data_IF_575004720833
#
_entry.id   IF_575004720833
#
_cell.length_a   1.000
_cell.length_b   1.000
_cell.length_c   1.000
_cell.angle_alpha   90.00
_cell.angle_beta   90.00
_cell.angle_gamma   90.00
#
_symmetry.space_group_name_H-M   'P 1'
#
loop_
_entity.id
_entity.type
_entity.pdbx_description
1 polymer ?
#
# COMPACT_ATOMS: atom_id res chain seq x y z
N UNK A 1 55.51 30.67 -5.54
CA UNK A 1 54.55 30.19 -4.47
C UNK A 1 53.05 28.95 -4.97
N UNK A 2 53.41 28.31 -3.91
CA UNK A 2 52.80 26.67 -4.57
C UNK A 2 51.54 27.07 -4.15
N UNK A 3 50.54 27.55 -5.01
CA UNK A 3 48.96 27.60 -4.65
C UNK A 3 48.05 25.93 -4.11
N UNK A 4 47.60 25.64 -2.97
CA UNK A 4 47.41 24.99 -2.68
C UNK A 4 45.88 24.07 -3.58
N UNK A 5 45.51 24.58 -4.53
CA UNK A 5 44.25 24.49 -5.84
C UNK A 5 45.37 23.74 -6.73
N UNK A 6 46.09 23.38 -6.61
CA UNK A 6 46.91 22.09 -7.49
C UNK A 6 47.30 20.62 -7.19
N UNK A 7 47.03 20.77 -6.02
CA UNK A 7 47.72 19.26 -4.76
C UNK A 7 46.25 18.73 -4.51
N UNK A 8 45.06 19.20 -4.80
CA UNK A 8 43.72 18.42 -4.72
C UNK A 8 43.59 17.83 -5.91
N UNK A 9 42.76 16.60 -5.66
CA UNK A 9 41.95 15.93 -7.20
C UNK A 9 40.74 16.66 -7.31
N UNK A 10 40.64 16.37 -8.87
CA UNK A 10 39.68 17.12 -9.59
C UNK A 10 38.22 16.63 -9.07
N UNK A 11 37.29 17.49 -8.73
CA UNK A 11 36.23 17.96 -8.47
C UNK A 11 35.37 16.72 -8.93
N UNK A 12 34.19 15.39 -8.94
CA UNK A 12 34.18 14.53 -9.15
C UNK A 12 32.30 15.29 -9.88
N UNK A 13 32.09 16.60 -9.20
CA UNK A 13 30.56 16.72 -9.67
C UNK A 13 30.77 18.34 -9.84
N UNK A 14 30.85 18.88 -11.18
CA UNK A 14 30.97 20.15 -11.86
C UNK A 14 28.80 20.75 -11.30
N UNK A 15 29.30 21.21 -10.77
CA UNK A 15 27.50 22.22 -10.40
C UNK A 15 27.64 22.64 -11.79
N UNK A 16 26.57 22.82 -12.50
CA UNK A 16 26.55 23.47 -13.49
C UNK A 16 26.37 25.23 -13.07
N UNK A 17 26.84 25.82 -13.28
CA UNK A 17 26.33 27.21 -13.39
C UNK A 17 26.21 27.51 -14.57
N UNK A 18 25.20 28.25 -14.31
CA UNK A 18 24.20 28.92 -14.75
C UNK A 18 24.92 29.84 -15.71
N UNK A 19 25.86 30.25 -16.80
CA UNK A 19 26.20 31.55 -17.31
C UNK A 19 25.42 32.06 -18.10
N UNK A 20 24.86 32.73 -17.60
CA UNK A 20 23.74 33.96 -18.62
C UNK A 20 24.77 34.48 -18.82
N UNK A 21 25.46 35.15 -19.95
CA UNK A 21 25.83 36.29 -20.59
C UNK A 21 26.38 36.10 -21.97
N UNK A 22 25.43 36.07 -23.33
CA UNK A 22 25.73 37.10 -24.50
C UNK A 22 25.18 37.20 -25.72
N UNK A 23 24.09 37.42 -25.48
CA UNK A 23 23.00 38.03 -26.99
C UNK A 23 24.01 39.15 -27.41
N UNK A 24 25.03 38.59 -28.76
CA UNK A 24 25.18 39.51 -29.53
C UNK A 24 24.39 39.33 -30.75
N UNK A 25 23.84 40.67 -30.77
CA UNK A 25 22.78 40.76 -31.75
C UNK A 25 23.55 41.28 -33.03
N UNK A 26 23.36 41.00 -33.98
CA UNK A 26 23.79 40.50 -35.24
C UNK A 26 22.22 40.49 -36.06
N UNK A 27 21.80 41.42 -36.63
CA UNK A 27 20.57 41.50 -37.48
C UNK A 27 21.26 41.42 -39.26
N UNK A 28 20.74 40.45 -40.04
CA UNK A 28 20.77 40.84 -41.35
C UNK A 28 21.02 40.13 -42.11
N UNK A 29 19.74 38.98 -42.47
CA UNK A 29 19.73 38.68 -44.13
C UNK A 29 20.82 37.47 -44.84
N UNK A 30 20.63 36.65 -44.97
CA UNK A 30 20.01 35.70 -46.32
C UNK A 30 19.00 34.89 -46.10
N UNK A 31 18.18 35.42 -46.89
CA UNK A 31 17.28 34.31 -47.49
C UNK A 31 17.62 33.48 -48.70
N UNK A 32 17.52 32.31 -48.60
CA UNK A 32 17.02 31.65 -49.72
C UNK A 32 17.69 30.39 -49.75
N UNK A 33 16.93 29.47 -49.60
CA UNK A 33 17.21 27.67 -50.22
C UNK A 33 17.63 26.89 -49.45
N UNK A 34 17.19 26.30 -48.56
CA UNK A 34 17.69 24.67 -48.01
C UNK A 34 16.28 24.09 -47.55
N UNK A 35 16.11 22.84 -48.49
CA UNK A 35 15.10 22.26 -48.25
C UNK A 35 14.38 21.78 -46.73
N UNK A 36 13.27 21.81 -46.69
CA UNK A 36 12.55 21.32 -45.89
C UNK A 36 12.48 19.76 -45.42
N UNK A 37 13.57 19.16 -44.63
CA UNK A 37 13.59 17.73 -44.96
C UNK A 37 12.57 17.69 -43.11
N UNK A 38 11.14 17.82 -43.52
CA UNK A 38 10.37 17.62 -42.56
C UNK A 38 10.62 16.35 -42.10
N UNK A 39 11.28 15.05 -41.68
CA UNK A 39 11.57 13.67 -41.37
C UNK A 39 9.91 13.64 -40.48
N UNK A 40 9.39 13.58 -41.12
CA UNK A 40 7.88 12.89 -40.56
C UNK A 40 8.52 11.47 -40.44
N UNK A 41 7.74 11.99 -38.43
CA UNK A 41 8.23 10.46 -37.99
C UNK A 41 7.18 9.40 -37.96
N UNK A 42 7.32 8.33 -38.86
CA UNK A 42 5.85 7.77 -38.82
C UNK A 42 5.67 6.78 -37.80
N UNK A 43 5.14 7.06 -36.94
CA UNK A 43 4.36 6.63 -35.67
C UNK A 43 3.52 5.80 -35.99
N UNK A 44 4.14 4.35 -35.93
CA UNK A 44 3.13 3.54 -36.06
C UNK A 44 1.82 3.62 -34.82
N UNK A 45 0.81 4.22 -34.78
CA UNK A 45 0.32 4.66 -33.56
C UNK A 45 -0.59 3.14 -33.68
N UNK A 46 -0.78 2.76 -32.09
CA UNK A 46 -1.77 1.85 -31.90
C UNK A 46 -3.00 1.72 -32.32
N UNK A 47 -3.14 1.08 -33.24
CA UNK A 47 -4.77 0.74 -33.61
C UNK A 47 -5.89 0.45 -32.98
N UNK A 48 -6.77 1.11 -33.28
CA UNK A 48 -7.88 1.63 -31.82
C UNK A 48 -8.67 -0.23 -32.02
N UNK A 49 -9.59 -0.01 -30.67
CA UNK A 49 -10.12 -1.22 -30.30
C UNK A 49 -10.52 -1.64 -31.66
N UNK A 50 -10.51 -3.07 -31.77
CA UNK A 50 -11.20 -3.93 -33.46
C UNK A 50 -10.46 -3.95 -34.50
N UNK A 51 -9.32 -2.99 -34.61
CA UNK A 51 -8.57 -3.15 -35.99
C UNK A 51 -7.00 -3.93 -35.70
N UNK A 52 -7.12 -4.64 -34.23
CA UNK A 52 -5.44 -5.49 -33.81
C UNK A 52 -4.88 -6.42 -34.39
N UNK A 53 -6.11 -6.91 -35.41
CA UNK A 53 -5.67 -8.45 -35.86
C UNK A 53 -4.39 -8.36 -36.60
N UNK A 54 -3.20 -8.93 -35.75
CA UNK A 54 -2.28 -9.08 -37.06
C UNK A 54 -0.99 -7.93 -36.06
N UNK A 55 -1.40 -6.98 -35.48
CA UNK A 55 -0.75 -6.27 -34.87
C UNK A 55 -0.03 -6.35 -33.06
N UNK A 56 1.26 -6.80 -33.03
CA UNK A 56 2.07 -7.16 -31.80
C UNK A 56 2.50 -5.73 -31.71
N UNK A 57 2.69 -5.56 -30.47
CA UNK A 57 3.35 -4.23 -29.71
C UNK A 57 4.84 -4.87 -29.43
N UNK A 58 5.84 -4.20 -29.91
CA UNK A 58 6.78 -4.76 -30.08
C UNK A 58 7.79 -3.32 -28.64
N UNK A 59 7.62 -2.25 -28.63
CA UNK A 59 8.21 -1.08 -28.19
C UNK A 59 7.38 -0.50 -27.10
N UNK A 60 8.11 0.18 -26.08
CA UNK A 60 7.14 0.52 -24.61
C UNK A 60 6.20 1.36 -24.95
N UNK A 61 6.30 1.79 -25.81
CA UNK A 61 5.10 2.98 -26.17
C UNK A 61 4.01 2.28 -26.40
N UNK A 62 4.14 1.18 -27.37
CA UNK A 62 2.96 0.41 -27.60
C UNK A 62 2.52 -0.74 -26.63
N UNK A 63 3.14 -0.69 -25.76
CA UNK A 63 2.46 -1.77 -24.08
C UNK A 63 1.89 -0.90 -23.43
N UNK A 64 0.75 -0.79 -22.53
CA UNK A 64 0.60 -0.41 -20.98
C UNK A 64 1.47 -1.48 -20.21
N UNK A 65 2.03 -0.52 -19.28
CA UNK A 65 2.72 -0.89 -17.92
C UNK A 65 2.30 -2.56 -17.88
N UNK A 66 3.58 -3.14 -17.91
CA UNK A 66 3.57 -4.70 -17.74
C UNK A 66 5.51 -5.17 -17.80
N UNK A 67 6.05 -4.60 -17.17
CA UNK A 67 7.61 -5.38 -17.42
C UNK A 67 7.92 -6.19 -16.04
N UNK A 68 8.52 -7.14 -16.25
CA UNK A 68 8.22 -8.28 -14.95
C UNK A 68 9.73 -7.79 -14.41
N UNK A 69 9.84 -6.89 -13.32
CA UNK A 69 11.43 -7.15 -12.78
C UNK A 69 12.29 -7.88 -12.66
N UNK A 70 13.32 -7.66 -13.23
CA UNK A 70 14.42 -8.73 -12.99
C UNK A 70 14.85 -9.43 -12.14
N UNK A 71 15.24 -8.24 -11.28
CA UNK A 71 16.27 -8.16 -10.39
C UNK A 71 15.33 -7.84 -9.02
N UNK A 72 15.64 -8.64 -8.15
CA UNK A 72 14.81 -7.47 -6.66
C UNK A 72 15.60 -6.71 -5.93
N UNK A 73 15.53 -5.79 -5.63
CA UNK A 73 16.44 -4.55 -5.37
C UNK A 73 15.64 -4.58 -3.25
N UNK A 74 16.09 -4.19 -2.53
CA UNK A 74 15.44 -3.43 -1.27
C UNK A 74 15.23 -1.99 -1.06
N UNK A 75 14.67 -1.38 -2.46
CA UNK A 75 13.70 -0.09 -2.71
C UNK A 75 12.59 -0.42 -2.49
N UNK A 76 12.38 0.83 -1.37
CA UNK A 76 10.80 0.52 -1.00
C UNK A 76 9.96 1.47 -2.59
N UNK A 77 8.82 0.78 -2.42
CA UNK A 77 8.49 1.55 -4.33
C UNK A 77 8.11 2.94 -3.67
N UNK A 78 8.05 3.57 -4.54
CA UNK A 78 7.43 4.61 -4.69
C UNK A 78 5.69 5.24 -4.92
N UNK A 79 5.79 5.50 -3.43
CA UNK A 79 3.65 5.63 -3.75
C UNK A 79 3.61 7.24 -3.85
N UNK A 80 2.05 7.54 -4.31
CA UNK A 80 1.36 8.46 -4.65
C UNK A 80 0.39 8.69 -4.27
N UNK A 81 -0.08 10.09 -3.84
CA UNK A 81 -1.30 9.97 -3.46
C UNK A 81 -2.34 10.08 -4.34
N UNK A 82 -3.53 10.69 -3.92
CA UNK A 82 -4.71 10.67 -4.37
C UNK A 82 -4.14 12.10 -5.35
N UNK A 83 -3.75 12.88 -5.01
CA UNK A 83 -3.43 14.34 -5.49
C UNK A 83 -2.25 14.28 -6.20
N UNK A 84 -1.82 13.04 -6.54
CA UNK A 84 -0.46 12.79 -7.69
C UNK A 84 0.89 13.68 -6.67
N UNK A 85 1.30 13.57 -5.85
CA UNK A 85 2.09 13.91 -4.85
C UNK A 85 3.15 12.85 -4.62
N UNK A 86 4.16 12.71 -4.04
CA UNK A 86 5.24 11.53 -4.19
C UNK A 86 4.90 11.61 -2.84
N UNK A 87 4.91 10.30 -2.08
CA UNK A 87 4.84 9.84 -0.90
C UNK A 87 6.01 9.57 -0.19
N UNK A 88 7.13 10.77 0.36
CA UNK A 88 8.26 10.24 0.81
C UNK A 88 8.03 9.94 2.11
N UNK A 89 6.71 10.53 2.91
CA UNK A 89 6.25 9.96 4.53
C UNK A 89 6.56 8.75 4.36
N UNK A 90 6.37 7.62 3.66
CA UNK A 90 6.45 5.96 3.67
C UNK A 90 7.81 6.04 4.12
N UNK A 91 8.75 6.69 4.04
CA UNK A 91 10.35 6.78 5.01
C UNK A 91 10.37 6.83 6.16
N UNK A 92 9.60 7.67 6.56
CA UNK A 92 9.40 8.06 7.93
C UNK A 92 8.40 7.46 8.59
N UNK A 93 7.21 6.47 8.03
CA UNK A 93 6.26 5.56 8.48
C UNK A 93 6.71 4.12 8.92
N UNK A 94 8.42 4.05 8.39
CA UNK A 94 8.76 2.90 8.18
C UNK A 94 9.17 1.52 9.62
N UNK A 95 8.75 0.97 9.62
CA UNK A 95 9.45 0.33 11.25
C UNK A 95 8.30 0.08 12.04
N UNK A 96 7.02 1.79 11.76
CA UNK A 96 6.74 2.09 13.00
C UNK A 96 5.16 1.36 12.89
N UNK A 97 4.51 0.57 13.86
CA UNK A 97 3.20 0.39 14.29
C UNK A 97 1.83 1.02 13.48
N UNK A 98 1.57 0.15 12.69
CA UNK A 98 -0.14 0.63 11.86
C UNK A 98 -0.73 1.33 12.91
N UNK A 99 -1.21 2.99 12.44
CA UNK A 99 -1.73 3.61 13.01
C UNK A 99 -1.06 4.52 14.26
N UNK A 100 -0.03 4.49 14.28
CA UNK A 100 0.71 5.28 14.76
C UNK A 100 1.10 6.50 13.80
N UNK A 101 0.52 7.95 14.27
CA UNK A 101 0.49 9.29 13.26
C UNK A 101 1.86 9.93 13.36
N UNK A 102 2.43 10.01 12.17
CA UNK A 102 3.75 11.16 12.59
C UNK A 102 3.49 12.14 11.43
N UNK A 103 3.86 13.04 11.59
CA UNK A 103 3.81 14.62 11.28
C UNK A 103 5.22 14.45 10.18
N UNK A 104 5.14 14.66 9.24
CA UNK A 104 6.24 14.36 8.15
C UNK A 104 6.36 15.51 6.78
N UNK A 105 4.89 16.00 6.40
CA UNK A 105 4.25 16.96 5.30
C UNK A 105 4.61 18.50 5.90
N UNK A 106 4.80 19.00 5.27
CA UNK A 106 4.92 20.73 4.94
C UNK A 106 3.47 21.55 6.12
N UNK A 107 2.30 20.82 5.29
CA UNK A 107 1.21 20.89 6.12
C UNK A 107 0.96 21.00 7.18
N UNK A 108 1.85 20.13 8.17
CA UNK A 108 1.99 19.70 9.74
C UNK A 108 2.15 21.44 10.36
N UNK A 109 3.16 21.86 9.63
CA UNK A 109 3.77 23.11 10.04
C UNK A 109 3.01 24.45 9.90
N UNK A 110 2.04 24.06 9.07
CA UNK A 110 0.89 25.34 8.82
C UNK A 110 -0.10 25.34 9.90
N UNK A 111 -0.48 26.43 10.45
CA UNK A 111 -1.38 26.48 11.90
C UNK A 111 -2.97 25.91 11.30
N UNK A 112 -3.30 25.08 12.20
CA UNK A 112 -4.70 24.38 11.91
C UNK A 112 -5.69 25.52 11.15
N UNK A 113 -5.90 26.95 11.97
CA UNK A 113 -6.50 28.04 10.85
C UNK A 113 -6.44 27.77 9.33
N UNK A 114 -5.49 27.32 9.08
CA UNK A 114 -5.07 27.80 7.06
C UNK A 114 -5.09 26.41 6.80
N UNK A 115 -5.31 25.23 7.69
CA UNK A 115 -4.89 23.61 6.86
C UNK A 115 -6.18 23.63 5.83
N UNK A 116 -6.45 23.07 4.75
CA UNK A 116 -7.39 23.08 4.37
C UNK A 116 -7.37 21.81 3.87
N UNK A 117 -6.58 20.84 4.38
CA UNK A 117 -7.04 19.04 5.03
C UNK A 117 -8.02 18.91 6.01
N UNK A 118 -8.60 19.58 6.91
CA UNK A 118 -9.43 19.26 8.20
C UNK A 118 -10.78 19.93 7.57
N UNK A 119 -11.87 19.14 8.10
CA UNK A 119 -13.01 19.96 8.19
C UNK A 119 -13.17 20.95 9.11
N UNK A 120 -13.56 21.37 9.45
CA UNK A 120 -14.39 22.69 10.40
C UNK A 120 -14.71 22.05 11.59
N UNK A 121 -15.46 20.32 11.62
CA UNK A 121 -15.43 19.98 13.01
C UNK A 121 -14.31 19.35 13.65
N UNK A 122 -13.27 19.23 13.24
CA UNK A 122 -11.85 18.82 13.52
C UNK A 122 -10.97 20.43 13.89
N UNK A 123 -11.53 20.92 13.49
CA UNK A 123 -11.00 22.61 14.29
C UNK A 123 -11.90 23.33 14.96
N UNK A 124 -13.04 22.34 15.42
CA UNK A 124 -13.60 22.79 16.51
C UNK A 124 -13.11 22.09 18.05
N UNK A 125 -12.59 21.16 17.88
CA UNK A 125 -11.67 20.90 19.41
C UNK A 125 -12.45 20.29 20.26
N UNK A 126 -13.64 19.74 20.14
CA UNK A 126 -14.60 19.69 21.07
C UNK A 126 -14.07 18.63 21.51
N UNK A 127 -14.58 18.19 23.10
CA UNK A 127 -14.23 16.99 23.70
C UNK A 127 -15.33 15.81 23.45
N UNK A 128 -14.43 14.77 23.07
CA UNK A 128 -15.72 13.50 23.02
C UNK A 128 -16.56 13.43 23.94
N UNK A 129 -17.75 13.01 23.44
CA UNK A 129 -18.80 12.72 24.27
C UNK A 129 -18.72 11.88 25.38
N UNK A 130 -19.57 12.01 26.52
CA UNK A 130 -19.65 11.69 27.85
C UNK A 130 -19.86 9.97 27.91
N UNK A 131 -20.40 9.68 27.15
CA UNK A 131 -20.35 8.23 26.63
C UNK A 131 -19.36 7.66 26.84
N UNK A 132 -18.34 8.67 25.10
CA UNK A 132 -17.02 7.69 24.85
C UNK A 132 -16.06 7.85 25.63
N UNK A 133 -15.57 9.00 26.83
CA UNK A 133 -15.35 9.17 27.69
C UNK A 133 -15.60 7.94 28.93
N UNK A 134 -16.35 7.64 29.06
CA UNK A 134 -16.76 6.71 30.10
C UNK A 134 -16.08 5.48 29.42
N UNK A 135 -17.24 4.88 28.47
CA UNK A 135 -16.51 3.56 27.74
C UNK A 135 -14.91 3.36 27.36
N UNK A 136 -13.90 4.38 27.38
CA UNK A 136 -12.86 4.60 27.52
C UNK A 136 -12.10 4.28 28.80
N UNK A 137 -12.93 4.94 29.76
CA UNK A 137 -12.11 5.14 30.97
C UNK A 137 -12.13 3.33 31.40
N UNK A 138 -13.35 2.84 31.14
CA UNK A 138 -13.79 1.57 31.68
C UNK A 138 -13.37 0.40 30.99
N UNK A 139 -12.78 0.67 29.64
CA UNK A 139 -11.97 -0.43 29.21
C UNK A 139 -10.27 -0.16 29.61
N UNK A 140 -9.72 1.05 29.69
CA UNK A 140 -8.58 1.28 30.51
C UNK A 140 -8.69 0.52 31.58
N UNK A 141 -9.53 1.43 32.81
CA UNK A 141 -9.57 0.87 34.10
C UNK A 141 -9.12 -0.84 33.80
N UNK A 142 -10.35 -2.15 33.26
CA UNK A 142 -9.99 -3.11 32.78
C UNK A 142 -8.90 -3.44 32.60
N UNK A 143 -8.32 -2.94 31.93
CA UNK A 143 -6.78 -3.32 31.29
C UNK A 143 -5.17 -3.07 32.09
N UNK A 144 -5.94 -1.95 33.33
CA UNK A 144 -4.94 -1.74 34.43
C UNK A 144 -5.03 -2.37 34.97
N UNK A 145 -6.25 -3.28 35.44
CA UNK A 145 -6.20 -3.77 36.63
C UNK A 145 -5.86 -5.66 36.11
N UNK A 146 -5.70 -5.72 34.78
CA UNK A 146 -5.41 -7.01 34.44
C UNK A 146 -3.80 -7.15 34.78
N UNK A 147 -3.39 -6.13 34.40
CA UNK A 147 -1.55 -5.70 34.26
C UNK A 147 -1.59 -5.60 36.10
N UNK A 148 -1.80 -5.32 36.14
CA UNK A 148 -2.11 -4.98 38.01
C UNK A 148 -2.30 -5.96 38.37
N UNK A 149 -3.08 -7.03 38.49
CA UNK A 149 -3.23 -8.14 39.32
C UNK A 149 -2.17 -9.56 38.50
N UNK A 150 -1.78 -9.10 37.39
CA UNK A 150 -0.29 -9.98 37.01
C UNK A 150 1.04 -10.06 37.70
N UNK A 151 1.01 -8.48 37.91
CA UNK A 151 2.18 -8.20 38.95
C UNK A 151 1.90 -8.23 40.04
N UNK A 152 0.98 -8.31 40.90
CA UNK A 152 0.19 -8.93 42.30
C UNK A 152 0.98 -10.26 42.35
N UNK A 153 -0.05 -10.92 41.22
CA UNK A 153 0.43 -12.91 41.42
C UNK A 153 1.53 -12.65 41.28
N UNK A 154 2.69 -12.27 40.54
CA UNK A 154 3.87 -12.91 39.97
C UNK A 154 4.63 -12.57 41.23
N UNK A 155 4.08 -11.34 42.55
CA UNK A 155 5.26 -11.27 43.65
C UNK A 155 4.37 -11.79 44.87
N UNK A 156 3.51 -12.32 44.62
CA UNK A 156 3.32 -13.58 45.57
C UNK A 156 3.72 -14.92 45.71
N UNK A 157 4.22 -15.12 46.79
CA UNK A 157 5.43 -16.30 46.28
C UNK A 157 4.93 -17.98 46.47
N UNK A 158 3.48 -17.98 46.96
CA UNK A 158 2.76 -18.79 46.69
C UNK A 158 1.56 -19.02 45.93
N UNK A 159 1.67 -18.22 44.86
CA UNK A 159 0.79 -18.74 43.92
C UNK A 159 0.14 -19.87 43.40
N UNK A 160 0.03 -21.10 43.36
CA UNK A 160 -0.84 -22.13 43.18
C UNK A 160 -1.65 -22.04 41.83
N UNK A 161 -0.42 -22.56 40.77
CA UNK A 161 -1.21 -22.32 39.98
C UNK A 161 -2.71 -23.13 39.97
N UNK A 162 -3.78 -22.42 38.69
CA UNK A 162 -5.12 -22.81 38.40
C UNK A 162 -5.30 -24.01 38.78
N UNK A 163 -5.65 -25.24 39.53
CA UNK A 163 -5.51 -26.76 39.40
C UNK A 163 -6.71 -27.20 37.76
N UNK A 164 -5.60 -27.52 37.24
CA UNK A 164 -6.27 -28.39 35.88
C UNK A 164 -7.90 -28.57 35.87
N UNK A 165 -8.53 -27.06 35.35
CA UNK A 165 -10.19 -27.29 35.26
C UNK A 165 -10.78 -26.87 33.83
N UNK A 166 -10.08 -26.31 32.94
CA UNK A 166 -10.57 -26.18 31.76
C UNK A 166 -9.88 -26.57 30.69
N UNK A 167 -10.48 -27.68 29.78
CA UNK A 167 -9.89 -28.43 28.99
C UNK A 167 -10.63 -27.37 27.74
N UNK A 168 -10.04 -27.02 26.42
CA UNK A 168 -10.03 -26.05 25.58
C UNK A 168 -9.63 -26.74 23.96
N UNK A 169 -10.62 -26.91 23.50
CA UNK A 169 -10.39 -27.55 22.11
C UNK A 169 -10.50 -26.25 20.82
N UNK A 170 -9.06 -25.96 20.27
CA UNK A 170 -8.80 -25.36 19.42
C UNK A 170 -8.97 -25.62 17.97
N UNK A 171 -9.37 -25.39 17.35
CA UNK A 171 -9.40 -25.51 15.27
C UNK A 171 -8.18 -24.84 15.17
N UNK A 172 -7.66 -25.66 14.59
CA UNK A 172 -6.19 -25.41 13.92
C UNK A 172 -6.19 -25.60 12.27
N UNK A 173 -5.98 -24.63 11.30
CA UNK A 173 -6.03 -24.77 9.81
C UNK A 173 -4.96 -24.73 9.62
N UNK A 174 -3.76 -25.72 9.37
CA UNK A 174 -2.29 -25.54 8.65
C UNK A 174 -2.10 -24.92 7.76
N UNK A 175 -0.92 -23.56 7.63
CA UNK A 175 -0.62 -22.73 6.60
C UNK A 175 -0.35 -23.65 5.66
N UNK A 176 0.25 -24.59 5.42
CA UNK A 176 0.57 -25.45 4.52
C UNK A 176 0.01 -26.66 4.29
N UNK A 177 -0.87 -26.81 3.35
CA UNK A 177 -1.67 -28.39 3.29
C UNK A 177 -1.03 -28.56 1.68
N UNK A 178 0.06 -29.34 1.73
CA UNK A 178 0.34 -30.19 0.73
C UNK A 178 -0.39 -31.26 0.11
N UNK A 179 -0.90 -31.06 -0.92
CA UNK A 179 -1.03 -32.16 -1.89
C UNK A 179 -1.86 -33.32 -1.86
N UNK A 180 -2.41 -33.67 -0.46
CA UNK A 180 -2.89 -34.98 -0.45
C UNK A 180 -4.23 -34.53 -0.21
N UNK A 181 -5.24 -33.91 -0.84
CA UNK A 181 -6.57 -34.01 -0.55
C UNK A 181 -7.22 -35.36 -0.17
N UNK A 182 -7.14 -36.02 1.20
CA UNK A 182 -8.44 -36.82 1.30
C UNK A 182 -9.34 -36.43 0.80
N UNK A 183 -10.03 -36.63 -0.12
CA UNK A 183 -11.54 -36.43 -0.71
C UNK A 183 -12.03 -37.69 0.18
N UNK A 184 -12.26 -37.28 0.96
CA UNK A 184 -13.30 -37.94 2.26
C UNK A 184 -14.69 -38.07 0.89
N UNK A 185 -14.77 -39.44 0.58
CA UNK A 185 -15.76 -40.03 -0.34
C UNK A 185 -17.25 -40.23 0.49
N UNK A 186 -17.97 -39.18 0.21
CA UNK A 186 -19.45 -39.46 1.28
C UNK A 186 -20.04 -40.47 0.87
N UNK A 187 -19.20 -41.45 1.87
CA UNK A 187 -20.03 -42.92 1.64
C UNK A 187 -21.56 -42.73 1.93
N UNK A 188 -22.73 -42.51 0.83
CA UNK A 188 -23.93 -42.13 0.39
C UNK A 188 -24.34 -43.82 1.08
N UNK A 189 -25.09 -44.29 2.14
CA UNK A 189 -25.72 -45.35 2.72
C UNK A 189 -26.70 -45.64 2.17
N UNK A 190 -26.89 -45.91 1.00
CA UNK A 190 -28.28 -46.64 0.44
C UNK A 190 -28.59 -47.68 1.36
N UNK A 191 -29.25 -47.44 2.35
CA UNK A 191 -30.56 -48.32 3.16
C UNK A 191 -31.83 -48.69 2.38
N UNK A 192 -31.00 -49.29 1.08
CA UNK A 192 -32.65 -50.26 0.48
C UNK A 192 -32.58 -51.25 1.63
N UNK A 193 -33.68 -51.06 2.86
CA UNK A 193 -34.67 -52.16 2.87
C UNK A 193 -35.96 -51.45 3.81
N UNK A 194 -37.03 -51.62 3.38
CA UNK A 194 -38.29 -50.69 4.05
C UNK A 194 -39.51 -50.72 2.92
N UNK A 195 -40.11 -52.16 3.07
CA UNK A 195 -41.45 -52.27 2.63
C UNK A 195 -42.66 -52.04 3.19
N UNK A 196 -43.19 -51.47 2.41
CA UNK A 196 -44.70 -50.93 3.21
C UNK A 196 -45.01 -49.82 1.67
N UNK A 197 -45.74 -50.59 0.84
CA UNK A 197 -47.78 -50.62 0.35
C UNK A 197 -48.58 -49.61 1.55
N UNK A 198 -48.91 -48.49 0.52
CA UNK A 198 -50.55 -48.65 0.87
C UNK A 198 -50.97 -46.87 0.26
N UNK A 199 -51.75 -47.00 -1.08
CA UNK A 199 -52.69 -46.40 -1.24
C UNK A 199 -52.73 -44.51 -2.05
N UNK A 200 -52.33 -44.86 -3.58
CA UNK A 200 -53.45 -43.75 -4.42
C UNK A 200 -55.23 -44.32 -4.02
N UNK A 201 -55.62 -43.12 -4.44
CA UNK A 201 -55.70 -42.22 -5.20
C UNK A 201 -56.67 -41.02 -5.01
N UNK A 202 -56.84 -40.54 -6.69
CA UNK A 202 -57.81 -39.30 -6.65
C UNK A 202 -57.45 -37.90 -6.69
N UNK A 203 -56.87 -37.35 -7.44
CA UNK A 203 -57.60 -36.82 -8.87
C UNK A 203 -58.71 -36.07 -8.50
N UNK A 204 -58.45 -34.81 -9.13
CA UNK A 204 -59.66 -33.37 -9.70
C UNK A 204 -58.25 -32.36 -9.92
N UNK A 205 -58.29 -31.30 -10.58
CA UNK A 205 -59.14 -31.51 -12.06
C UNK A 205 -57.87 -30.01 -12.55
#
# INVERSE_FOLDING_TARGET
MAALASLLPKPVHVSISDDEDDIVRVSQQVAESSLQSKSVVIRLAVPSYGQRNGWKPSSQEDFGLGKKKTAAGNTLALQVDSEGNVRYDAIAQQGQRAGKIIQSQFKDLVPLAHRKDLDDDARLMERPSEDEVQTTTDKTRAALEKLVNGKIKAAQPKNVPDGHGKTSFIRYTPGQQNGSGWVEAEDHQDDRSGRGSFGAPSVQA
#
